data_IF_060251703790
#
_entry.id   IF_060251703790
#
_cell.length_a   1.000
_cell.length_b   1.000
_cell.length_c   1.000
_cell.angle_alpha   90.00
_cell.angle_beta   90.00
_cell.angle_gamma   90.00
#
_symmetry.space_group_name_H-M   'P 1'
#
loop_
_entity.id
_entity.type
_entity.pdbx_description
1 polymer ?
#
# COMPACT_ATOMS: atom_id res chain seq x y z
N UNK A 1 4.33 -4.46 10.29
CA UNK A 1 4.21 -3.40 9.33
C UNK A 1 5.47 -2.82 9.03
N UNK A 2 6.20 -2.41 7.82
CA UNK A 2 7.92 -2.08 7.69
C UNK A 2 7.26 -0.89 6.77
N UNK A 3 7.75 0.45 6.23
CA UNK A 3 7.87 1.23 5.44
C UNK A 3 9.01 1.97 4.93
N UNK A 4 9.54 1.29 3.78
CA UNK A 4 10.72 1.26 3.27
C UNK A 4 10.99 3.08 2.54
N UNK A 5 9.94 3.69 2.51
CA UNK A 5 10.12 4.94 1.79
C UNK A 5 9.62 5.79 3.30
N UNK A 6 9.14 5.72 4.20
CA UNK A 6 8.62 6.22 5.24
C UNK A 6 6.91 6.99 4.57
N UNK A 7 7.17 8.34 4.81
CA UNK A 7 5.80 8.68 4.58
C UNK A 7 5.92 9.53 2.61
N UNK A 8 7.04 8.77 1.73
CA UNK A 8 6.53 9.43 0.34
C UNK A 8 6.06 8.58 0.37
N UNK A 9 5.10 9.49 -1.07
CA UNK A 9 4.46 9.30 -1.68
C UNK A 9 4.16 10.43 -3.54
N UNK A 10 3.87 9.29 -4.31
CA UNK A 10 3.75 10.13 -5.74
C UNK A 10 2.32 10.90 -5.30
N UNK A 11 1.37 10.19 -4.88
CA UNK A 11 -0.16 10.60 -4.35
C UNK A 11 -0.25 12.17 -3.52
N UNK A 12 -1.26 12.75 -3.38
CA UNK A 12 -1.33 13.97 -2.08
C UNK A 12 -3.03 13.61 -2.00
N UNK A 13 -3.48 12.21 -1.78
CA UNK A 13 -4.90 12.01 -0.99
C UNK A 13 -4.88 13.28 0.09
N UNK A 14 -6.26 14.28 -0.15
CA UNK A 14 -6.52 15.12 0.92
C UNK A 14 -6.70 14.74 2.16
N UNK A 15 -6.97 13.40 2.34
CA UNK A 15 -7.28 13.12 3.95
C UNK A 15 -6.15 11.92 4.44
N UNK A 16 -4.90 12.08 3.48
CA UNK A 16 -3.91 11.32 4.10
C UNK A 16 -2.71 11.75 5.36
N UNK A 17 -3.25 10.95 6.54
CA UNK A 17 -2.40 11.46 7.56
C UNK A 17 -1.19 11.37 7.21
N UNK A 18 -0.35 10.95 6.15
CA UNK A 18 1.27 10.67 5.80
C UNK A 18 1.65 12.46 5.53
N UNK A 19 0.79 12.88 4.82
CA UNK A 19 0.99 14.24 4.26
C UNK A 19 1.72 15.35 5.32
N UNK A 20 1.01 15.25 6.68
CA UNK A 20 1.25 16.30 7.53
C UNK A 20 2.64 15.16 8.53
N UNK A 21 2.79 14.13 8.30
CA UNK A 21 4.06 13.77 9.12
C UNK A 21 5.55 13.33 8.03
N UNK A 22 5.00 13.96 6.83
CA UNK A 22 6.28 14.65 6.13
C UNK A 22 6.92 15.46 6.32
N UNK A 23 6.48 16.15 7.13
CA UNK A 23 7.20 17.77 7.30
C UNK A 23 7.88 17.85 8.59
N UNK A 24 7.24 16.62 9.73
CA UNK A 24 8.34 16.41 10.85
C UNK A 24 9.89 15.95 10.53
N UNK A 25 9.97 15.69 8.99
CA UNK A 25 11.76 15.29 8.46
C UNK A 25 11.83 16.14 7.36
N UNK A 26 11.55 17.21 7.49
CA UNK A 26 11.82 18.50 6.52
C UNK A 26 13.63 18.44 6.28
N UNK A 27 14.55 18.37 7.29
CA UNK A 27 15.81 18.25 7.09
C UNK A 27 16.28 17.14 6.47
N UNK A 28 16.04 15.83 6.85
CA UNK A 28 16.01 15.12 6.18
C UNK A 28 15.02 14.70 4.45
N UNK A 29 15.68 14.66 3.59
CA UNK A 29 14.75 15.01 2.28
C UNK A 29 14.05 13.05 1.99
N UNK A 30 14.92 12.19 2.33
CA UNK A 30 14.28 10.80 2.42
C UNK A 30 14.92 10.00 3.34
N UNK A 31 14.13 9.47 4.10
CA UNK A 31 13.85 8.23 5.01
C UNK A 31 13.93 6.87 4.55
N UNK A 32 14.67 6.93 3.36
CA UNK A 32 14.78 5.55 2.60
C UNK A 32 15.70 4.42 3.37
N UNK A 33 14.68 3.32 4.03
CA UNK A 33 15.70 2.54 4.08
C UNK A 33 16.35 2.23 3.52
N UNK A 34 17.97 1.66 4.17
CA UNK A 34 19.56 1.25 3.97
C UNK A 34 18.92 0.15 4.00
N UNK A 35 20.29 -0.86 2.68
CA UNK A 35 20.73 -2.56 2.74
C UNK A 35 20.78 -3.15 4.30
N UNK A 36 21.73 -1.94 4.83
CA UNK A 36 22.04 -2.51 5.89
C UNK A 36 20.72 -2.56 7.14
N UNK A 37 20.33 -1.69 7.16
CA UNK A 37 18.98 -1.69 7.87
C UNK A 37 17.63 -2.52 7.30
N UNK A 38 17.91 -2.91 6.57
CA UNK A 38 16.87 -4.05 5.57
C UNK A 38 17.19 -5.10 6.17
N UNK A 39 18.47 -5.37 6.03
CA UNK A 39 19.10 -6.83 6.96
C UNK A 39 19.07 -7.32 8.05
N UNK A 40 19.11 -5.96 8.66
CA UNK A 40 18.64 -6.14 10.72
C UNK A 40 17.41 -6.65 10.54
N UNK A 41 16.55 -5.06 10.25
CA UNK A 41 14.93 -5.62 10.23
C UNK A 41 14.20 -7.32 10.19
N UNK A 42 15.16 -7.69 8.84
CA UNK A 42 14.51 -8.89 8.35
C UNK A 42 15.31 -10.44 9.49
N UNK A 43 15.93 -10.17 9.88
CA UNK A 43 16.97 -11.00 10.87
C UNK A 43 16.05 -10.82 11.96
N UNK A 44 16.32 -9.75 12.88
CA UNK A 44 15.46 -9.41 13.77
C UNK A 44 14.33 -9.72 14.34
N UNK A 45 13.01 -9.59 12.99
CA UNK A 45 12.05 -9.57 13.17
C UNK A 45 11.73 -11.23 12.84
N UNK A 46 12.08 -12.37 12.00
CA UNK A 46 12.13 -13.41 11.55
C UNK A 46 12.73 -14.12 13.35
N UNK A 47 14.08 -13.39 14.04
CA UNK A 47 14.17 -14.36 14.94
C UNK A 47 13.35 -14.10 16.43
N UNK A 48 12.68 -12.77 16.25
CA UNK A 48 11.78 -12.56 17.49
C UNK A 48 10.43 -13.19 17.42
N UNK A 49 9.86 -14.11 16.09
CA UNK A 49 8.48 -15.03 15.95
C UNK A 49 8.43 -15.72 16.82
N UNK A 50 7.56 -16.68 17.67
CA UNK A 50 7.65 -18.23 17.80
C UNK A 50 6.91 -19.08 17.05
N UNK A 51 5.93 -18.05 16.09
CA UNK A 51 5.23 -19.11 14.64
C UNK A 51 6.21 -19.57 14.09
N UNK A 52 5.62 -20.74 13.07
CA UNK A 52 5.84 -21.61 12.14
C UNK A 52 5.92 -20.47 10.94
N UNK A 53 4.76 -19.42 11.06
CA UNK A 53 5.01 -18.77 9.69
C UNK A 53 5.03 -17.16 10.24
N UNK A 54 5.62 -16.36 9.47
CA UNK A 54 5.90 -15.13 9.43
C UNK A 54 5.44 -14.24 8.03
N UNK A 55 4.69 -13.25 8.50
CA UNK A 55 4.26 -12.46 7.53
C UNK A 55 4.69 -10.70 7.84
N UNK A 56 5.23 -10.55 6.52
CA UNK A 56 5.76 -9.58 6.28
C UNK A 56 4.90 -8.35 5.75
N UNK A 57 4.48 -7.44 6.11
CA UNK A 57 3.66 -6.12 5.53
C UNK A 57 4.47 -5.10 5.20
N UNK A 58 4.14 -4.90 3.68
CA UNK A 58 5.10 -3.66 3.78
C UNK A 58 4.14 -2.80 3.19
N UNK A 59 4.76 -1.61 4.05
CA UNK A 59 3.72 -0.10 3.39
C UNK A 59 4.34 1.22 3.18
N UNK A 60 3.44 1.93 3.90
CA UNK A 60 4.17 3.38 4.03
C UNK A 60 3.56 4.44 3.35
N UNK A 61 4.50 5.46 2.85
CA UNK A 61 3.08 6.54 2.21
C UNK A 61 3.39 5.77 0.29
N UNK A 62 4.40 5.37 -0.77
CA UNK A 62 3.89 4.50 -1.62
C UNK A 62 5.27 3.51 -1.93
N UNK A 63 4.79 2.26 -1.42
CA UNK A 63 5.91 1.12 -1.10
C UNK A 63 6.24 0.75 -2.72
N UNK A 64 5.81 1.25 -3.73
CA UNK A 64 6.60 0.78 -4.90
C UNK A 64 7.11 1.90 -5.76
N UNK A 65 7.69 3.07 -4.82
CA UNK A 65 8.78 4.16 -5.11
C UNK A 65 10.00 3.54 -4.52
N UNK A 66 10.13 2.15 -3.89
CA UNK A 66 10.95 1.68 -3.82
C UNK A 66 11.43 0.59 -4.94
N UNK A 67 12.46 0.80 -5.49
CA UNK A 67 12.99 -0.06 -6.99
C UNK A 67 12.68 -1.53 -6.49
N UNK A 68 12.41 -2.41 -7.49
CA UNK A 68 12.22 -3.97 -7.50
C UNK A 68 13.38 -4.87 -6.73
N UNK A 69 14.42 -4.27 -7.21
CA UNK A 69 15.40 -5.03 -6.79
C UNK A 69 15.84 -4.60 -5.80
N UNK A 70 15.43 -3.95 -4.34
CA UNK A 70 15.17 -3.36 -2.86
C UNK A 70 14.33 -5.10 -2.73
N UNK A 71 13.02 -5.43 -3.26
CA UNK A 71 11.95 -6.51 -2.85
C UNK A 71 13.20 -8.08 -2.85
N UNK A 72 13.59 -7.60 -4.24
CA UNK A 72 14.47 -9.32 -4.74
C UNK A 72 15.21 -9.66 -3.49
N UNK A 73 16.09 -8.50 -3.14
CA UNK A 73 16.82 -8.40 -1.70
C UNK A 73 16.41 -8.74 -0.64
N UNK A 74 14.69 -8.34 -0.31
CA UNK A 74 14.38 -8.74 1.27
C UNK A 74 14.04 -9.96 0.83
N UNK A 75 13.67 -10.99 -0.33
CA UNK A 75 13.16 -12.22 -0.09
C UNK A 75 14.35 -13.29 0.01
N UNK A 76 15.60 -12.76 -0.89
CA UNK A 76 17.04 -13.00 -0.07
C UNK A 76 17.07 -13.52 0.89
N UNK A 77 16.73 -11.87 1.79
CA UNK A 77 17.45 -11.80 3.39
C UNK A 77 16.80 -12.51 4.22
N UNK A 78 15.05 -13.01 3.71
CA UNK A 78 14.26 -13.46 3.98
C UNK A 78 14.33 -14.96 4.16
N UNK A 79 14.54 -15.49 2.81
CA UNK A 79 15.09 -17.20 2.75
C UNK A 79 16.45 -17.79 3.66
N UNK A 80 17.33 -16.35 3.69
CA UNK A 80 18.75 -16.42 4.70
C UNK A 80 18.29 -16.79 5.89
N UNK A 81 17.19 -15.94 6.55
CA UNK A 81 17.00 -16.17 7.71
C UNK A 81 15.87 -17.12 8.93
N UNK A 82 15.11 -17.55 7.54
CA UNK A 82 14.03 -18.22 7.50
C UNK A 82 13.76 -19.42 8.81
N UNK A 83 14.92 -19.86 8.53
CA UNK A 83 15.26 -20.79 9.87
C UNK A 83 14.29 -22.16 9.79
N UNK A 84 13.90 -22.56 8.64
CA UNK A 84 12.55 -23.45 8.88
C UNK A 84 10.95 -22.86 8.83
N UNK A 85 11.10 -21.57 9.00
CA UNK A 85 9.46 -20.63 9.14
C UNK A 85 9.21 -20.56 7.71
N UNK A 86 8.02 -20.49 7.36
CA UNK A 86 7.14 -19.63 6.17
C UNK A 86 7.22 -18.34 6.12
N UNK A 87 7.72 -17.91 4.77
CA UNK A 87 7.50 -16.53 5.27
C UNK A 87 6.69 -15.83 4.52
N UNK A 88 5.44 -14.88 4.39
CA UNK A 88 4.25 -14.48 3.70
C UNK A 88 4.92 -13.01 3.61
N UNK A 89 4.20 -12.51 2.03
CA UNK A 89 4.27 -11.06 2.18
C UNK A 89 3.01 -10.36 1.31
N UNK A 90 2.68 -9.72 1.76
CA UNK A 90 2.33 -8.40 1.82
C UNK A 90 2.07 -7.14 1.44
N UNK A 91 1.72 -6.18 0.54
CA UNK A 91 1.96 -5.02 -0.05
C UNK A 91 1.14 -4.36 -0.57
N UNK A 92 0.77 -3.05 0.19
CA UNK A 92 -0.14 -2.20 0.05
C UNK A 92 -0.02 -1.21 -1.01
N UNK A 93 -0.25 -0.87 -1.69
CA UNK A 93 -0.62 0.54 -2.87
C UNK A 93 -1.40 1.10 -3.20
N UNK A 94 -0.86 2.34 -3.69
CA UNK A 94 -2.07 3.25 -4.60
C UNK A 94 -1.98 2.68 -5.85
N UNK A 95 -1.30 1.64 -6.11
CA UNK A 95 -1.37 1.20 -7.55
C UNK A 95 -1.43 1.53 -8.87
N UNK A 96 -0.94 3.40 -8.62
CA UNK A 96 -0.88 3.87 -9.98
C UNK A 96 0.64 3.25 -10.59
N UNK A 97 1.99 2.90 -10.03
CA UNK A 97 3.29 2.89 -10.32
C UNK A 97 3.65 1.33 -10.60
N UNK A 98 2.39 0.39 -10.82
CA UNK A 98 2.08 -1.28 -11.01
C UNK A 98 2.72 -1.01 -12.93
N UNK A 99 3.30 -2.18 -12.69
CA UNK A 99 3.97 -2.25 -14.61
C UNK A 99 3.76 -4.07 -14.80
N UNK A 100 4.03 -4.54 -15.77
CA UNK A 100 3.73 -6.04 -15.66
C UNK A 100 5.05 -6.84 -15.47
N UNK A 101 6.20 -6.09 -14.89
CA UNK A 101 7.29 -6.35 -14.29
C UNK A 101 7.06 -6.46 -12.89
N UNK A 102 6.14 -5.63 -12.66
CA UNK A 102 6.05 -6.13 -10.70
C UNK A 102 4.77 -6.61 -10.46
N UNK A 103 3.88 -6.48 -11.07
CA UNK A 103 3.14 -8.13 -11.57
C UNK A 103 3.33 -9.84 -11.50
N UNK A 104 4.53 -9.52 -12.16
CA UNK A 104 5.37 -11.16 -13.03
C UNK A 104 6.09 -11.45 -11.07
N UNK A 105 6.80 -10.32 -10.48
CA UNK A 105 7.71 -10.42 -9.47
C UNK A 105 6.68 -11.13 -8.62
N UNK A 106 5.59 -10.23 -8.36
CA UNK A 106 4.36 -10.79 -7.21
C UNK A 106 3.36 -11.90 -7.24
N UNK A 107 3.34 -12.19 -9.25
CA UNK A 107 3.17 -13.98 -9.24
C UNK A 107 4.01 -14.50 -8.62
N UNK A 108 4.96 -14.63 -9.21
CA UNK A 108 5.89 -15.46 -9.14
C UNK A 108 7.03 -15.82 -7.05
N UNK A 109 6.22 -14.88 -6.48
CA UNK A 109 6.54 -14.57 -4.86
C UNK A 109 5.16 -14.94 -3.96
N UNK A 110 4.32 -15.04 -4.42
CA UNK A 110 3.19 -15.22 -4.14
C UNK A 110 2.56 -14.19 -3.11
N UNK A 111 2.72 -12.66 -3.45
CA UNK A 111 2.47 -11.65 -2.76
C UNK A 111 0.76 -11.26 -2.80
N UNK A 112 0.37 -11.21 -1.68
CA UNK A 112 -0.55 -10.74 -1.57
C UNK A 112 -0.65 -8.74 -1.65
N UNK A 113 -1.56 -8.89 -3.01
CA UNK A 113 -1.60 -7.27 -3.14
C UNK A 113 -3.06 -6.32 -2.68
N UNK A 114 -2.37 -5.43 -1.50
CA UNK A 114 -3.67 -4.68 -1.38
C UNK A 114 -3.61 -3.12 -2.20
N UNK A 115 -4.49 -2.81 -2.52
CA UNK A 115 -4.71 -2.13 -3.74
C UNK A 115 -5.89 -0.70 -2.84
N UNK A 116 -5.44 0.24 -2.56
CA UNK A 116 -5.81 1.54 -2.50
C UNK A 116 -6.65 1.87 -2.98
N UNK A 117 -8.51 1.79 -2.99
CA UNK A 117 -9.38 2.40 -3.83
C UNK A 117 -10.98 3.02 -3.45
N UNK A 118 -11.39 3.80 -3.52
CA UNK A 118 -12.19 4.13 -2.75
C UNK A 118 -13.72 3.86 -3.97
N UNK A 119 -13.68 3.32 -4.39
CA UNK A 119 -15.25 3.17 -5.06
C UNK A 119 -15.07 3.59 -6.57
N UNK A 120 -16.56 3.81 -7.14
CA UNK A 120 -16.46 4.45 -8.44
C UNK A 120 -15.17 5.76 -9.08
N UNK A 121 -15.40 6.12 -10.03
CA UNK A 121 -14.43 7.19 -10.17
C UNK A 121 -14.56 8.65 -9.57
N UNK A 122 -16.25 9.36 -9.05
CA UNK A 122 -16.45 10.21 -8.65
C UNK A 122 -15.94 10.18 -7.32
N UNK A 123 -16.05 8.90 -6.97
CA UNK A 123 -15.88 8.82 -5.00
C UNK A 123 -14.45 8.98 -4.70
N UNK A 124 -13.42 8.26 -5.61
CA UNK A 124 -12.29 8.23 -5.68
C UNK A 124 -10.95 9.16 -6.22
N UNK A 125 -11.71 10.07 -7.14
CA UNK A 125 -11.19 11.29 -7.69
C UNK A 125 -11.29 12.45 -6.49
N UNK A 126 -12.36 12.25 -5.48
CA UNK A 126 -12.98 13.63 -5.30
C UNK A 126 -11.82 13.73 -3.85
N UNK A 127 -11.16 12.52 -3.58
CA UNK A 127 -9.80 13.23 -2.53
C UNK A 127 -8.56 12.51 -3.02
N UNK A 128 -8.52 11.33 -3.74
CA UNK A 128 -7.22 10.77 -4.03
C UNK A 128 -6.61 11.17 -5.53
N UNK A 129 -6.06 12.65 -5.35
CA UNK A 129 -5.73 13.02 -6.30
C UNK A 129 -3.93 13.07 -6.26
N UNK A 130 -3.16 13.31 -7.08
CA UNK A 130 -1.78 13.49 -7.88
C UNK A 130 -1.32 14.58 -6.99
N UNK A 131 -0.07 15.27 -6.74
CA UNK A 131 0.43 16.12 -6.40
C UNK A 131 0.43 17.73 -7.01
N UNK A 132 0.12 17.20 -8.32
CA UNK A 132 -0.55 18.25 -8.95
C UNK A 132 -2.09 18.81 -8.41
N UNK A 133 -3.06 17.82 -8.34
CA UNK A 133 -4.72 18.08 -8.16
C UNK A 133 -5.47 17.06 -9.24
N UNK A 134 -4.52 16.42 -9.98
CA UNK A 134 -5.16 15.71 -11.05
C UNK A 134 -5.24 14.13 -10.59
N UNK A 135 -6.99 13.41 -11.04
CA UNK A 135 -7.49 12.81 -10.72
C UNK A 135 -6.37 10.98 -11.11
N UNK A 136 -6.75 10.51 -10.07
CA UNK A 136 -5.82 9.08 -10.21
C UNK A 136 -6.24 7.45 -10.50
N UNK A 137 -7.58 7.71 -10.52
CA UNK A 137 -8.38 6.35 -10.39
C UNK A 137 -8.03 5.74 -12.01
N UNK A 138 -8.38 5.93 -12.91
CA UNK A 138 -7.42 5.53 -14.40
C UNK A 138 -6.30 4.70 -14.23
N UNK A 139 -5.62 5.28 -13.18
CA UNK A 139 -4.26 5.39 -13.25
C UNK A 139 -4.24 3.65 -12.35
N UNK A 140 -4.62 3.87 -11.21
CA UNK A 140 -5.75 2.62 -10.10
C UNK A 140 -5.98 1.38 -10.75
N UNK A 141 -6.99 1.96 -11.65
CA UNK A 141 -7.64 0.69 -12.32
C UNK A 141 -6.77 0.27 -13.70
N UNK A 142 -5.73 0.99 -14.22
CA UNK A 142 -4.96 0.30 -15.09
C UNK A 142 -3.80 -1.24 -14.46
N UNK A 143 -3.50 -0.53 -12.92
CA UNK A 143 -2.93 -1.31 -12.26
C UNK A 143 -3.83 -2.83 -11.53
N UNK A 144 -4.63 -2.42 -11.24
CA UNK A 144 -6.09 -3.87 -10.87
C UNK A 144 -5.63 -4.68 -12.25
N UNK A 145 -6.07 -4.10 -13.51
CA UNK A 145 -6.33 -4.59 -14.71
C UNK A 145 -4.55 -5.58 -14.87
N UNK A 146 -3.89 -4.90 -14.90
CA UNK A 146 -2.44 -5.66 -14.72
C UNK A 146 -2.48 -6.64 -13.71
N UNK A 147 -2.63 -6.65 -12.61
CA UNK A 147 -2.59 -7.47 -11.35
C UNK A 147 -3.79 -8.78 -12.08
N UNK A 148 -5.23 -8.24 -12.57
CA UNK A 148 -5.71 -9.68 -12.95
C UNK A 148 -5.14 -10.02 -13.81
N UNK A 149 -4.62 -9.32 -15.31
CA UNK A 149 -3.70 -9.71 -16.23
C UNK A 149 -2.96 -11.46 -16.02
N UNK A 150 -1.98 -10.49 -15.16
CA UNK A 150 -1.06 -11.86 -13.93
C UNK A 150 -1.57 -12.73 -13.56
N UNK A 151 -2.63 -12.67 -13.08
CA UNK A 151 -2.96 -13.91 -11.83
C UNK A 151 -2.72 -13.39 -10.46
N UNK A 152 -2.23 -12.41 -10.13
CA UNK A 152 -1.47 -12.07 -8.59
C UNK A 152 -3.49 -12.17 -8.13
N UNK A 153 -2.71 -12.41 -6.70
CA UNK A 153 -3.45 -12.28 -5.72
C UNK A 153 -4.10 -10.74 -5.06
N UNK A 154 -5.33 -10.32 -4.71
CA UNK A 154 -5.15 -8.73 -4.46
C UNK A 154 -6.42 -8.68 -3.85
N UNK A 155 -6.22 -7.58 -2.79
CA UNK A 155 -7.79 -6.94 -2.13
C UNK A 155 -7.83 -5.79 -2.32
N UNK A 156 -8.73 -5.01 -2.06
CA UNK A 156 -9.24 -4.05 -2.10
C UNK A 156 -9.13 -3.19 -0.79
N UNK A 157 -8.35 -2.02 -0.25
CA UNK A 157 -8.72 -1.29 1.10
C UNK A 157 -9.40 0.19 0.61
N UNK A 158 -10.89 0.44 0.98
CA UNK A 158 -11.26 1.41 0.87
C UNK A 158 -11.77 2.89 1.75
N UNK A 159 -11.16 3.45 1.59
CA UNK A 159 -11.87 4.72 2.82
C UNK A 159 -12.95 5.22 2.89
N UNK A 160 -13.83 4.87 3.76
CA UNK A 160 -15.36 5.41 3.66
C UNK A 160 -14.92 6.72 4.33
N UNK A 161 -15.78 8.04 3.69
CA UNK A 161 -15.72 9.48 4.46
C UNK A 161 -16.66 9.40 3.54
N UNK A 162 -17.09 11.49 4.50
CA UNK A 162 -18.46 12.29 4.50
C UNK A 162 -18.95 11.75 2.39
N UNK A 163 -17.92 11.69 1.48
CA UNK A 163 -18.53 11.79 0.33
C UNK A 163 -19.33 10.61 -0.04
N UNK A 164 -18.94 9.18 0.56
CA UNK A 164 -19.28 8.28 -0.27
C UNK A 164 -20.43 7.18 0.92
N UNK A 165 -19.81 8.06 1.98
CA UNK A 165 -20.90 7.26 3.07
C UNK A 165 -22.56 6.99 2.73
N UNK A 166 -22.90 7.94 2.38
CA UNK A 166 -24.20 7.81 2.17
C UNK A 166 -24.98 7.07 0.62
N UNK A 167 -23.68 6.79 0.07
CA UNK A 167 -24.08 6.02 -0.72
C UNK A 167 -23.31 4.12 -0.68
N UNK A 168 -24.22 3.84 0.34
CA UNK A 168 -23.12 2.19 0.55
C UNK A 168 -23.31 1.48 -0.50
N UNK A 169 -24.53 1.29 -1.14
CA UNK A 169 -25.12 0.62 -1.75
C UNK A 169 -23.92 0.56 -3.16
N UNK A 170 -24.17 1.73 -4.14
CA UNK A 170 -23.30 2.12 -5.42
C UNK A 170 -21.75 1.96 -4.78
N UNK A 171 -21.29 2.10 -3.44
CA UNK A 171 -20.21 1.81 -3.73
C UNK A 171 -19.78 0.37 -3.07
N UNK A 172 -20.47 -0.58 -2.70
CA UNK A 172 -19.69 -1.56 -2.35
C UNK A 172 -20.45 -2.59 -4.16
N UNK A 173 -21.73 -2.16 -4.96
CA UNK A 173 -21.79 -3.04 -5.86
C UNK A 173 -20.49 -2.48 -6.97
N UNK A 174 -19.52 -1.04 -7.02
CA UNK A 174 -18.75 -0.84 -7.51
C UNK A 174 -17.83 -2.62 -7.53
N UNK A 175 -17.09 -2.77 -6.20
CA UNK A 175 -16.24 -3.70 -5.72
C UNK A 175 -16.75 -5.20 -6.12
N UNK A 176 -17.90 -5.21 -5.93
CA UNK A 176 -18.47 -6.36 -6.06
C UNK A 176 -18.73 -7.03 -7.39
N UNK A 177 -19.08 -5.88 -9.00
CA UNK A 177 -19.81 -5.97 -10.29
C UNK A 177 -18.88 -5.43 -11.22
N UNK A 178 -18.21 -4.23 -11.00
CA UNK A 178 -17.63 -3.72 -11.98
C UNK A 178 -16.10 -4.56 -11.58
N UNK A 179 -15.60 -4.64 -10.25
CA UNK A 179 -14.43 -5.08 -10.13
C UNK A 179 -13.97 -6.61 -9.87
N UNK A 180 -15.15 -6.97 -9.58
CA UNK A 180 -15.44 -8.73 -9.27
C UNK A 180 -14.10 -8.85 -8.40
N UNK A 181 -14.43 -8.29 -7.05
CA UNK A 181 -13.25 -8.22 -6.04
C UNK A 181 -13.60 -8.75 -4.83
N UNK A 182 -12.93 -9.74 -4.31
CA UNK A 182 -13.90 -11.06 -3.42
C UNK A 182 -13.11 -10.44 -1.88
N UNK A 183 -12.25 -9.02 -1.68
CA UNK A 183 -11.78 -9.18 -0.47
C UNK A 183 -11.89 -7.37 -0.21
N UNK A 184 -12.59 -6.98 0.31
CA UNK A 184 -12.56 -5.85 0.42
C UNK A 184 -12.61 -5.93 1.87
N UNK A 185 -11.63 -4.35 2.25
CA UNK A 185 -11.30 -3.82 3.79
C UNK A 185 -12.09 -2.08 3.31
N UNK A 186 -13.10 -1.86 4.24
CA UNK A 186 -13.33 -0.43 4.68
C UNK A 186 -12.64 0.11 6.00
N UNK A 187 -12.29 0.91 5.69
CA UNK A 187 -11.82 1.74 6.60
C UNK A 187 -12.33 2.39 6.85
N UNK A 188 -12.82 3.89 7.83
CA UNK A 188 -13.24 4.64 8.15
C UNK A 188 -12.39 5.60 8.38
N UNK A 189 -12.54 6.93 7.87
CA UNK A 189 -11.85 8.27 8.19
C UNK A 189 -11.88 8.67 9.42
N UNK A 190 -11.00 9.20 10.55
CA UNK A 190 -10.84 9.48 11.24
C UNK A 190 -10.04 10.65 11.48
N UNK A 191 -10.75 11.66 11.80
CA UNK A 191 -9.68 13.31 11.35
C UNK A 191 -9.95 13.75 12.96
N UNK A 192 -8.75 14.34 13.19
CA UNK A 192 -9.03 15.29 14.91
C UNK A 192 -9.77 16.47 14.76
N UNK A 193 -11.26 16.87 15.44
CA UNK A 193 -11.81 18.08 15.22
C UNK A 193 -10.68 19.26 15.83
N UNK A 194 -9.65 19.25 16.46
CA UNK A 194 -9.29 20.36 17.10
C UNK A 194 -8.66 21.25 16.56
N UNK A 195 -9.10 22.51 16.16
CA UNK A 195 -8.29 23.45 15.49
C UNK A 195 -6.77 23.81 16.51
N UNK A 196 -6.15 23.24 17.66
CA UNK A 196 -5.21 23.33 18.53
C UNK A 196 -4.01 23.12 17.90
N UNK A 197 -2.99 23.76 17.57
CA UNK A 197 -2.01 23.78 16.67
C UNK A 197 -0.83 22.87 17.74
N UNK A 198 -1.39 21.86 19.00
CA UNK A 198 -0.53 21.67 19.94
C UNK A 198 -0.97 20.23 20.25
N UNK A 199 -2.00 19.62 19.24
CA UNK A 199 -2.96 18.76 19.11
C UNK A 199 -1.76 17.23 18.87
#
# INVERSE_FOLDING_TARGET
MTKPVGAVCNLACDYCYYLEKSKLYEEQPRHVMSDELLEKFIKEYIQSQTMPQVLFTWHGGETLMRPLVFYKKALELQKKYAGGRTIDNCIQTNGTLLTDEWCEFFRENNFLVGISIDGPQEFHDEYRKNKMGQPSFYKVMKGINLLKKHGVEWNAMAVVNDYNADYPLDFYRFFRDELDCHYIQFTPIVERLSNRADG
#
